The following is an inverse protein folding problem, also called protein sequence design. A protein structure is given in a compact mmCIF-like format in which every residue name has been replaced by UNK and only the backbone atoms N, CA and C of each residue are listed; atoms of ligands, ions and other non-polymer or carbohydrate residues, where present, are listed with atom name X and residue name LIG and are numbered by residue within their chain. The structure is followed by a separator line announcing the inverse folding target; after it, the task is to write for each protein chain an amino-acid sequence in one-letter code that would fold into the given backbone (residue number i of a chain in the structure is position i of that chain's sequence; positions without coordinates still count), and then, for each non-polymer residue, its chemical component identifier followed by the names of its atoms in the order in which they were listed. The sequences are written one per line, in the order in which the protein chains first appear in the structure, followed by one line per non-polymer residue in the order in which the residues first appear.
data_IF_361392130804
#
_entry.id   IF_361392130804
#
_cell.length_a   1.000
_cell.length_b   1.000
_cell.length_c   1.000
_cell.angle_alpha   90.00
_cell.angle_beta   90.00
_cell.angle_gamma   90.00
#
_symmetry.space_group_name_H-M   'P 1'
#
loop_
_entity.id
_entity.type
_entity.pdbx_description
1 polymer ?
#
# COMPACT_ATOMS: atom_id res chain seq x y z
N UNK A 1 16.34 -14.48 -6.31
CA UNK A 1 15.59 -12.99 -5.40
C UNK A 1 17.10 -11.83 -6.08
N UNK A 2 15.93 -11.18 -6.90
CA UNK A 2 16.74 -9.77 -7.59
C UNK A 2 16.71 -8.74 -6.98
N UNK A 3 17.93 -8.38 -6.30
CA UNK A 3 17.89 -6.93 -5.75
C UNK A 3 18.58 -6.12 -7.29
N UNK A 4 17.81 -4.83 -6.65
CA UNK A 4 18.27 -3.83 -8.56
C UNK A 4 19.11 -2.60 -6.91
N UNK A 5 19.77 -1.86 -7.88
CA UNK A 5 21.13 -1.06 -7.04
C UNK A 5 20.24 -0.09 -7.83
N UNK A 6 20.38 1.83 -7.11
CA UNK A 6 19.90 2.31 -7.52
C UNK A 6 21.32 3.27 -6.95
N UNK A 7 21.86 4.26 -7.90
CA UNK A 7 22.42 5.27 -7.73
C UNK A 7 21.77 6.79 -7.90
N UNK A 8 21.61 7.41 -6.52
CA UNK A 8 21.46 8.74 -6.72
C UNK A 8 22.00 9.73 -6.33
N UNK A 9 22.11 11.07 -6.95
CA UNK A 9 22.77 12.04 -6.80
C UNK A 9 22.38 12.96 -6.23
N UNK A 10 23.11 13.28 -5.17
CA UNK A 10 22.47 14.44 -3.76
C UNK A 10 23.41 15.51 -3.80
N UNK A 11 23.36 16.54 -3.31
CA UNK A 11 24.30 17.47 -2.84
C UNK A 11 25.19 17.31 -1.72
N UNK A 12 26.44 16.98 -1.71
CA UNK A 12 27.76 16.99 -0.74
C UNK A 12 27.18 17.24 0.62
N UNK A 13 26.87 18.62 0.64
CA UNK A 13 26.43 18.90 1.83
C UNK A 13 25.25 18.15 2.37
N UNK A 14 24.22 17.91 2.09
CA UNK A 14 23.41 17.17 1.99
C UNK A 14 23.55 15.99 2.78
N UNK A 15 24.57 15.18 1.85
CA UNK A 15 25.03 13.88 2.92
C UNK A 15 25.66 14.11 3.78
N UNK A 16 27.17 14.82 3.90
CA UNK A 16 27.24 15.21 5.05
C UNK A 16 26.46 15.63 6.61
N UNK A 17 25.85 16.29 5.84
CA UNK A 17 24.69 16.71 7.41
C UNK A 17 23.84 15.65 8.31
N UNK A 18 23.73 14.46 7.02
CA UNK A 18 22.69 13.22 7.26
C UNK A 18 24.30 11.66 7.72
N UNK A 19 25.07 12.20 7.58
CA UNK A 19 26.30 11.01 8.19
C UNK A 19 26.42 12.20 9.84
N UNK A 20 26.81 12.84 9.48
CA UNK A 20 26.74 13.66 11.01
C UNK A 20 26.02 13.54 11.97
N UNK A 21 24.86 13.57 11.86
CA UNK A 21 23.79 13.40 12.47
C UNK A 21 23.28 11.61 12.43
N UNK A 22 24.18 10.80 12.47
CA UNK A 22 24.26 9.48 12.40
C UNK A 22 22.95 8.62 11.54
N UNK A 23 22.47 9.92 10.75
CA UNK A 23 21.25 8.46 9.43
C UNK A 23 22.24 7.33 8.66
N UNK A 24 21.19 6.56 8.61
CA UNK A 24 21.49 5.54 7.78
C UNK A 24 20.68 5.67 6.57
N UNK A 25 21.43 6.58 5.46
CA UNK A 25 20.91 6.60 4.07
C UNK A 25 20.48 5.69 3.88
N UNK A 26 21.01 3.94 3.25
CA UNK A 26 20.75 3.39 2.87
C UNK A 26 19.19 2.88 3.21
N UNK A 27 18.95 2.71 5.22
CA UNK A 27 17.55 2.29 5.24
C UNK A 27 16.65 3.21 4.95
N UNK A 28 16.76 4.49 4.63
CA UNK A 28 15.53 5.44 4.79
C UNK A 28 15.64 5.59 3.35
N UNK A 29 16.51 5.74 2.48
CA UNK A 29 16.00 5.81 1.34
C UNK A 29 15.13 4.30 0.69
N UNK A 30 15.52 3.23 0.99
CA UNK A 30 15.09 2.10 1.17
C UNK A 30 13.09 1.95 1.63
N UNK A 31 13.24 2.57 3.01
CA UNK A 31 12.14 2.91 3.79
C UNK A 31 11.00 3.23 2.40
N UNK A 32 11.40 4.63 2.53
CA UNK A 32 10.88 5.63 1.51
C UNK A 32 10.08 4.70 0.15
N UNK A 33 11.57 4.05 -0.23
CA UNK A 33 10.53 3.69 -1.64
C UNK A 33 9.82 2.54 -1.81
N UNK A 34 10.00 1.50 -0.46
CA UNK A 34 9.17 0.34 -0.36
C UNK A 34 7.81 1.50 0.21
N UNK A 35 7.66 2.42 0.93
CA UNK A 35 6.21 2.94 1.50
C UNK A 35 5.74 3.38 0.40
N UNK A 36 6.61 4.41 -0.55
CA UNK A 36 6.13 5.07 -1.98
C UNK A 36 5.24 3.92 -3.04
N UNK A 37 6.33 2.51 -2.88
CA UNK A 37 5.82 1.51 -3.66
C UNK A 37 4.31 0.69 -3.29
N UNK A 38 4.47 1.08 -1.71
CA UNK A 38 3.04 0.26 -1.40
C UNK A 38 1.38 1.15 -1.41
N UNK A 39 1.99 2.42 -1.61
CA UNK A 39 1.09 3.42 -1.42
C UNK A 39 0.53 3.27 -3.22
N UNK A 40 1.02 3.37 -4.20
CA UNK A 40 0.53 3.05 -5.42
C UNK A 40 0.18 1.81 -5.42
N UNK A 41 0.87 0.62 -5.00
CA UNK A 41 -0.14 -0.13 -5.26
C UNK A 41 -1.38 -0.08 -4.56
N UNK A 42 -1.25 -0.12 -3.37
CA UNK A 42 -2.88 0.08 -2.81
C UNK A 42 -4.07 0.95 -3.54
N UNK A 43 -3.25 2.14 -3.88
CA UNK A 43 -4.12 2.91 -4.53
C UNK A 43 -4.94 2.16 -6.13
N UNK A 44 -3.79 2.07 -6.59
CA UNK A 44 -4.20 0.42 -8.18
C UNK A 44 -5.08 -0.42 -7.91
N UNK A 45 -5.21 -0.80 -6.62
CA UNK A 45 -6.11 -2.05 -6.13
C UNK A 45 -7.61 -1.49 -6.45
N UNK A 46 -7.62 -0.67 -5.01
CA UNK A 46 -8.64 0.35 -4.73
C UNK A 46 -9.44 0.59 -6.13
N UNK A 47 -8.60 0.99 -7.00
CA UNK A 47 -8.86 1.65 -8.41
C UNK A 47 -10.02 0.29 -9.24
N UNK A 48 -9.20 -0.87 -9.09
CA UNK A 48 -9.53 -1.73 -10.01
C UNK A 48 -10.40 -2.46 -8.84
N UNK A 49 -10.50 -2.38 -7.80
CA UNK A 49 -11.93 -2.77 -7.14
C UNK A 49 -13.40 -2.18 -7.24
N UNK A 50 -12.87 -0.79 -7.72
CA UNK A 50 -14.17 -0.11 -8.21
C UNK A 50 -14.75 -0.20 -9.39
N UNK A 51 -13.25 -0.57 -10.40
CA UNK A 51 -13.84 -0.84 -11.57
C UNK A 51 -15.16 -1.99 -11.69
N UNK A 52 -14.28 -3.07 -11.08
CA UNK A 52 -15.33 -4.29 -10.75
C UNK A 52 -16.65 -3.95 -9.78
N UNK A 53 -16.92 -3.03 -8.84
CA UNK A 53 -18.38 -3.43 -8.36
C UNK A 53 -18.88 -2.13 -9.14
N UNK A 54 -18.20 -1.28 -9.98
CA UNK A 54 -19.43 0.15 -10.83
C UNK A 54 -20.93 -0.53 -10.72
N UNK A 55 -20.77 -1.69 -11.80
CA UNK A 55 -22.22 -2.15 -12.06
C UNK A 55 -23.02 -3.05 -10.75
N UNK A 56 -22.11 -3.18 -9.86
CA UNK A 56 -22.80 -3.79 -9.08
C UNK A 56 -23.57 -3.08 -8.12
N UNK A 57 -25.13 -3.39 -8.15
CA UNK A 57 -26.04 -2.35 -6.89
C UNK A 57 -25.39 -2.95 -5.40
N UNK A 58 -25.88 -1.63 -4.34
CA UNK A 58 -25.33 -1.70 -3.23
C UNK A 58 -26.49 -3.13 -2.88
N UNK A 59 -25.54 -3.94 -1.44
CA UNK A 59 -26.73 -4.62 -0.94
C UNK A 59 -27.92 -4.19 -0.08
N UNK A 60 -28.69 -4.91 0.03
CA UNK A 60 -30.27 -4.40 0.71
C UNK A 60 -29.59 -4.27 1.81
N UNK A 61 -30.09 -3.09 2.45
CA UNK A 61 -30.33 -2.93 4.22
C UNK A 61 -30.56 -4.33 4.85
N UNK A 62 -30.18 -4.58 5.95
CA UNK A 62 -29.93 -5.80 6.49
C UNK A 62 -29.69 -7.06 5.67
N UNK A 63 -28.99 -7.04 4.70
CA UNK A 63 -28.85 -8.31 3.85
C UNK A 63 -27.58 -9.13 4.38
N UNK A 64 -26.81 -8.80 5.58
CA UNK A 64 -25.46 -9.13 6.17
C UNK A 64 -26.10 -10.14 7.37
N UNK A 65 -26.93 -9.06 7.77
CA UNK A 65 -27.46 -10.33 9.41
C UNK A 65 -28.65 -11.24 8.42
N UNK A 66 -29.43 -10.83 7.52
CA UNK A 66 -30.41 -11.87 6.87
C UNK A 66 -29.12 -13.02 6.47
N UNK A 67 -28.49 -12.95 6.10
CA UNK A 67 -28.16 -14.18 4.92
C UNK A 67 -26.92 -14.78 6.16
N UNK A 68 -26.36 -14.08 7.59
CA UNK A 68 -25.85 -15.02 8.54
C UNK A 68 -26.69 -15.90 9.83
N UNK A 69 -27.71 -15.33 9.41
CA UNK A 69 -29.24 -16.08 9.90
C UNK A 69 -29.71 -16.95 8.85
N UNK A 70 -29.39 -16.93 7.78
CA UNK A 70 -29.91 -17.74 6.90
C UNK A 70 -28.97 -19.24 6.52
N UNK A 71 -27.78 -18.83 7.14
CA UNK A 71 -26.53 -19.78 7.04
C UNK A 71 -26.59 -20.78 7.81
N UNK A 72 -27.00 -20.14 9.15
CA UNK A 72 -26.62 -21.02 10.67
C UNK A 72 -27.95 -21.86 10.64
N UNK A 73 -29.26 -21.00 9.98
CA UNK A 73 -30.49 -22.14 10.52
C UNK A 73 -30.87 -23.21 9.21
N UNK A 74 -29.88 -23.18 8.15
CA UNK A 74 -29.61 -23.99 6.94
C UNK A 74 -28.46 -25.36 7.47
N UNK A 75 -27.61 -25.45 8.56
CA UNK A 75 -27.40 -26.46 9.31
C UNK A 75 -27.83 -26.97 10.27
#
# INVERSE_FOLDING_TARGET
MYMSVISIRIDEEVKKILKESGVDINREVKHFLENLAWKIEVKRRIERLNILLKDIPPAKEGFSTFSVKEDRESN
#
